data_IF_945387646561
#
_entry.id   IF_945387646561
#
_cell.length_a   1.000
_cell.length_b   1.000
_cell.length_c   1.000
_cell.angle_alpha   90.00
_cell.angle_beta   90.00
_cell.angle_gamma   90.00
#
_symmetry.space_group_name_H-M   'P 1'
#
loop_
_entity.id
_entity.type
_entity.pdbx_description
1 polymer ?
#
# COMPACT_ATOMS: atom_id res chain seq x y z
N UNK A 1 12.15 -4.80 -15.99
CA UNK A 1 13.26 -3.64 -15.94
C UNK A 1 14.61 -4.42 -14.93
N UNK A 2 15.31 -4.62 -15.33
CA UNK A 2 16.40 -4.43 -14.74
C UNK A 2 17.47 -3.10 -14.51
N UNK A 3 17.96 -2.51 -13.32
CA UNK A 3 17.61 -1.48 -12.45
C UNK A 3 19.33 -1.91 -12.61
N UNK A 4 20.04 0.09 -12.99
CA UNK A 4 21.04 0.08 -13.38
C UNK A 4 22.09 -0.08 -11.72
N UNK A 5 23.32 -0.54 -11.97
CA UNK A 5 24.23 -0.01 -10.39
C UNK A 5 23.86 0.91 -9.44
N UNK A 6 23.72 2.38 -10.23
CA UNK A 6 23.48 3.50 -9.99
C UNK A 6 22.67 3.55 -8.96
N UNK A 7 21.25 2.85 -10.19
CA UNK A 7 19.83 2.72 -9.10
C UNK A 7 19.94 1.68 -7.98
N UNK A 8 20.34 0.79 -8.25
CA UNK A 8 20.66 -0.29 -7.11
C UNK A 8 21.02 0.55 -5.62
N UNK A 9 22.35 0.70 -6.08
CA UNK A 9 23.18 2.22 -5.41
C UNK A 9 22.18 2.74 -4.40
N UNK A 10 21.57 3.63 -5.15
CA UNK A 10 20.42 4.74 -4.33
C UNK A 10 19.68 3.82 -3.68
N UNK A 11 18.66 2.79 -4.16
CA UNK A 11 17.74 2.24 -3.59
C UNK A 11 18.03 1.53 -2.07
N UNK A 12 19.41 1.30 -2.02
CA UNK A 12 20.34 0.65 -0.65
C UNK A 12 20.30 2.11 0.05
N UNK A 13 20.87 2.68 -0.75
CA UNK A 13 21.22 3.99 -0.02
C UNK A 13 19.98 4.57 0.72
N UNK A 14 18.63 4.03 0.40
CA UNK A 14 17.33 4.26 1.19
C UNK A 14 17.00 3.73 2.26
N UNK A 15 17.41 2.50 2.50
CA UNK A 15 17.49 1.26 3.45
C UNK A 15 17.87 2.06 4.82
N UNK A 16 17.40 1.61 5.78
CA UNK A 16 18.01 1.90 7.34
C UNK A 16 17.62 1.23 8.07
N UNK A 17 18.65 0.95 9.06
CA UNK A 17 18.98 -0.56 10.13
C UNK A 17 17.51 -0.19 11.14
N UNK A 18 16.96 -0.87 11.71
CA UNK A 18 16.03 -1.32 12.67
C UNK A 18 15.71 -2.19 13.40
N UNK A 19 15.78 -2.33 14.55
CA UNK A 19 15.31 -3.68 15.79
C UNK A 19 14.26 -4.33 15.35
N UNK A 20 13.18 -4.09 14.68
CA UNK A 20 12.02 -4.67 14.06
C UNK A 20 11.40 -4.26 13.08
N UNK A 21 10.95 -5.44 12.41
CA UNK A 21 9.92 -4.81 11.23
C UNK A 21 8.32 -4.83 11.43
N UNK A 22 7.80 -3.70 10.95
CA UNK A 22 6.49 -3.79 10.74
C UNK A 22 5.74 -5.31 10.01
N UNK A 23 6.61 -5.41 8.99
CA UNK A 23 6.06 -6.29 7.78
C UNK A 23 7.63 -6.72 7.48
N UNK A 24 7.20 -8.00 6.44
CA UNK A 24 8.13 -8.75 5.70
C UNK A 24 7.32 -8.50 4.18
N UNK A 25 7.86 -8.10 3.23
CA UNK A 25 7.05 -8.07 2.07
C UNK A 25 7.90 -9.45 1.29
N UNK A 26 7.43 -10.50 0.95
CA UNK A 26 7.89 -11.34 0.24
C UNK A 26 7.27 -11.37 -1.26
N UNK A 27 7.63 -11.17 -2.93
CA UNK A 27 7.07 -11.11 -4.48
C UNK A 27 7.78 -11.78 -4.73
N UNK A 28 6.83 -11.57 -5.89
CA UNK A 28 7.55 -12.25 -7.43
C UNK A 28 8.53 -10.87 -8.17
N UNK A 29 9.53 -11.04 -8.54
CA UNK A 29 11.02 -10.79 -9.22
C UNK A 29 10.35 -10.03 -10.98
N UNK A 30 9.18 -10.83 -11.34
CA UNK A 30 8.77 -10.79 -12.79
C UNK A 30 7.39 -9.43 -12.84
N UNK A 31 6.71 -9.49 -11.62
CA UNK A 31 5.95 -8.40 -11.76
C UNK A 31 6.10 -6.79 -11.69
N UNK A 32 5.79 -5.85 -12.20
CA UNK A 32 5.94 -4.56 -12.35
C UNK A 32 6.31 -3.85 -10.99
N UNK A 33 7.08 -3.18 -10.62
CA UNK A 33 7.00 -2.53 -9.05
C UNK A 33 5.81 -0.94 -9.08
N UNK A 34 5.13 -0.90 -10.23
CA UNK A 34 3.90 -0.02 -10.02
C UNK A 34 2.77 -0.95 -9.31
N UNK A 35 2.76 -2.15 -10.28
CA UNK A 35 1.51 -2.77 -9.86
C UNK A 35 1.65 -3.10 -7.97
N UNK A 36 3.01 -3.47 -7.44
CA UNK A 36 2.94 -3.75 -6.25
C UNK A 36 2.89 -2.78 -5.36
N UNK A 37 3.29 -1.51 -5.59
CA UNK A 37 3.20 -0.51 -4.97
C UNK A 37 1.35 -0.22 -5.02
N UNK A 38 0.79 -0.53 -5.85
CA UNK A 38 -0.91 0.10 -6.24
C UNK A 38 -1.93 -1.13 -5.20
N UNK A 39 -0.91 -2.23 -5.04
CA UNK A 39 -1.71 -3.46 -4.21
C UNK A 39 -1.21 -3.24 -3.12
N UNK A 40 0.14 -2.82 -2.03
CA UNK A 40 0.12 -2.95 -1.53
C UNK A 40 -0.53 -1.02 -0.40
N UNK A 41 -0.74 -0.26 -1.22
CA UNK A 41 -1.27 1.07 -0.76
C UNK A 41 -2.74 0.69 -0.83
N UNK A 42 -3.44 0.08 -1.41
CA UNK A 42 -4.75 -0.79 -1.58
C UNK A 42 -5.11 -1.74 -0.29
N UNK A 43 -4.04 -2.49 0.15
CA UNK A 43 -4.34 -3.39 0.85
C UNK A 43 -4.04 -2.42 2.21
N UNK A 44 -3.25 -1.39 2.94
CA UNK A 44 -2.93 -0.96 3.92
C UNK A 44 -4.44 0.18 4.22
N UNK A 45 -4.67 1.11 2.66
CA UNK A 45 -5.42 2.41 3.02
C UNK A 45 -7.14 2.60 2.40
N UNK A 46 -7.14 0.78 2.43
CA UNK A 46 -8.64 0.41 1.12
C UNK A 46 -9.41 0.70 2.36
N UNK A 47 -9.72 -0.29 3.36
CA UNK A 47 -10.34 -0.45 4.22
C UNK A 47 -10.81 0.90 4.95
N UNK A 48 -9.77 1.35 5.37
CA UNK A 48 -10.19 2.84 5.85
C UNK A 48 -10.77 3.66 5.31
N UNK A 49 -10.39 3.70 3.44
CA UNK A 49 -11.27 4.70 2.75
C UNK A 49 -12.46 4.58 2.36
N UNK A 50 -12.50 2.82 2.33
CA UNK A 50 -14.08 2.45 2.04
C UNK A 50 -15.35 3.22 3.66
N UNK A 51 -14.46 2.96 4.80
CA UNK A 51 -15.38 3.08 6.38
C UNK A 51 -15.59 4.62 6.17
N UNK A 52 -15.11 4.90 5.58
CA UNK A 52 -14.73 6.60 6.18
C UNK A 52 -15.89 7.17 4.89
N UNK A 53 -15.74 6.76 3.46
CA UNK A 53 -16.87 6.70 2.50
C UNK A 53 -18.32 6.39 2.73
N UNK A 54 -18.22 5.22 3.60
CA UNK A 54 -19.66 4.69 4.23
C UNK A 54 -19.97 5.90 4.60
N UNK A 55 -19.20 6.03 6.12
CA UNK A 55 -19.81 7.06 7.17
C UNK A 55 -20.17 8.58 6.49
N UNK A 56 -19.53 9.08 5.77
CA UNK A 56 -20.13 10.59 5.40
C UNK A 56 -21.26 10.41 3.96
N UNK A 57 -21.66 9.31 3.59
CA UNK A 57 -22.38 8.89 2.29
C UNK A 57 -24.09 8.80 3.56
N UNK A 58 -23.33 7.97 4.31
CA UNK A 58 -24.91 7.87 5.43
C UNK A 58 -25.08 8.96 6.54
N UNK A 59 -23.92 9.99 6.74
CA UNK A 59 -24.19 11.04 7.15
C UNK A 59 -24.93 11.95 6.35
N UNK A 60 -24.75 11.89 5.24
CA UNK A 60 -25.29 13.33 4.23
C UNK A 60 -26.28 12.74 4.22
N UNK A 61 -27.09 11.40 3.92
CA UNK A 61 -28.38 10.60 3.99
C UNK A 61 -29.21 11.12 4.99
N UNK A 62 -28.58 10.76 6.42
CA UNK A 62 -29.29 11.32 7.12
C UNK A 62 -29.25 12.33 7.86
N UNK A 63 -28.48 13.72 7.33
CA UNK A 63 -28.58 15.23 6.96
C UNK A 63 -29.97 15.57 6.10
N UNK A 64 -30.03 14.90 5.05
CA UNK A 64 -30.64 15.42 3.93
C UNK A 64 -31.99 14.66 4.88
N UNK A 65 -32.56 13.51 5.29
CA UNK A 65 -33.54 13.09 5.62
C UNK A 65 -34.51 13.66 6.44
N UNK A 66 -33.13 14.70 8.00
CA UNK A 66 -33.64 15.32 8.74
C UNK A 66 -33.80 16.54 8.84
N UNK A 67 -32.82 17.59 8.01
CA UNK A 67 -32.42 18.74 8.32
C UNK A 67 -33.50 19.15 7.24
N UNK A 68 -32.62 19.54 6.00
CA UNK A 68 -33.09 20.12 4.79
C UNK A 68 -32.67 19.11 3.66
N UNK A 69 -33.32 18.45 2.62
CA UNK A 69 -33.44 18.52 1.57
C UNK A 69 -32.01 19.59 0.79
N UNK A 70 -30.64 18.92 0.08
CA UNK A 70 -29.43 19.92 -0.06
C UNK A 70 -30.48 20.56 -1.38
N UNK A 71 -30.04 21.73 -2.26
CA UNK A 71 -30.52 22.12 -3.50
C UNK A 71 -29.90 21.45 -4.63
N UNK A 72 -30.49 20.58 -5.51
CA UNK A 72 -30.23 19.51 -6.48
C UNK A 72 -30.57 18.17 -6.53
N UNK A 73 -31.39 18.20 -5.11
CA UNK A 73 -31.98 16.36 -5.05
C UNK A 73 -33.69 16.30 -5.52
N UNK A 74 -34.12 17.48 -5.85
CA UNK A 74 -35.58 17.42 -6.43
C UNK A 74 -35.49 16.06 -7.47
N UNK A 75 -34.71 15.77 -8.07
CA UNK A 75 -34.74 15.18 -9.51
C UNK A 75 -34.07 13.97 -9.40
N UNK A 76 -33.51 13.21 -8.19
CA UNK A 76 -33.22 11.82 -8.33
C UNK A 76 -31.81 12.05 -8.30
N UNK A 77 -30.80 12.87 -8.26
CA UNK A 77 -29.42 12.74 -8.52
C UNK A 77 -28.51 12.51 -7.69
N UNK A 78 -28.66 11.37 -7.41
CA UNK A 78 -26.98 10.41 -7.13
C UNK A 78 -25.96 10.34 -7.75
N UNK A 79 -25.79 11.14 -8.63
CA UNK A 79 -24.64 11.64 -9.06
C UNK A 79 -23.93 12.32 -7.85
N UNK A 80 -24.46 13.77 -7.45
CA UNK A 80 -23.67 14.04 -6.69
C UNK A 80 -23.12 13.52 -5.21
N UNK A 81 -23.58 12.89 -4.94
CA UNK A 81 -23.68 11.90 -3.98
C UNK A 81 -22.69 11.09 -3.85
N UNK A 82 -22.75 10.27 -4.82
CA UNK A 82 -21.53 9.21 -5.30
C UNK A 82 -20.54 9.93 -5.99
N UNK A 83 -20.09 11.36 -6.50
CA UNK A 83 -19.07 12.18 -6.89
C UNK A 83 -18.67 12.54 -5.19
N UNK A 84 -19.58 13.00 -4.14
CA UNK A 84 -19.25 13.21 -3.10
C UNK A 84 -18.48 12.24 -2.18
N UNK A 85 -18.74 11.12 -2.27
CA UNK A 85 -18.95 9.71 -1.96
C UNK A 85 -17.13 9.46 -2.12
N UNK A 86 -16.81 9.37 -3.64
CA UNK A 86 -15.70 9.23 -4.50
C UNK A 86 -14.66 10.16 -3.85
N UNK A 87 -14.80 11.36 -3.93
CA UNK A 87 -14.36 12.54 -3.88
C UNK A 87 -13.38 12.37 -2.29
N UNK A 88 -14.09 11.86 -1.22
CA UNK A 88 -13.63 11.64 0.06
C UNK A 88 -13.15 10.62 -0.18
N UNK A 89 -13.26 9.27 -0.96
CA UNK A 89 -12.62 8.12 -0.53
C UNK A 89 -11.05 8.22 -0.97
N UNK A 90 -10.76 9.36 -2.40
CA UNK A 90 -9.83 9.74 -3.02
C UNK A 90 -9.11 10.51 -1.78
N UNK A 91 -10.02 11.61 -1.62
CA UNK A 91 -9.06 12.45 0.01
C UNK A 91 -8.62 11.82 0.87
N UNK A 92 -9.48 10.70 1.38
CA UNK A 92 -8.57 9.85 2.06
C UNK A 92 -7.45 8.70 1.83
N UNK A 93 -7.70 8.40 0.65
CA UNK A 93 -6.52 7.85 -0.23
C UNK A 93 -5.12 8.62 -0.57
N UNK A 94 -5.79 9.43 -0.46
CA UNK A 94 -4.23 10.24 -0.82
C UNK A 94 -3.79 11.39 0.42
N UNK A 95 -4.46 11.55 1.91
CA UNK A 95 -3.94 12.24 2.78
C UNK A 95 -3.56 10.96 3.58
N UNK A 96 -4.25 9.68 3.19
CA UNK A 96 -4.13 8.77 4.42
C UNK A 96 -2.43 8.28 3.78
N UNK A 97 -2.23 8.40 2.37
CA UNK A 97 -0.87 7.88 1.76
C UNK A 97 0.10 9.10 2.85
N UNK A 98 -0.35 10.10 2.51
CA UNK A 98 0.64 11.29 3.11
C UNK A 98 1.28 11.17 4.84
N UNK A 99 -0.61 11.06 5.79
CA UNK A 99 -0.60 11.03 7.00
C UNK A 99 -0.36 10.05 7.72
N UNK A 100 -0.57 8.62 6.93
CA UNK A 100 -0.54 7.64 7.59
C UNK A 100 1.02 6.97 7.72
N UNK A 101 1.40 6.11 9.15
CA UNK A 101 2.95 6.34 9.72
C UNK A 101 3.61 5.33 8.46
N UNK A 102 4.71 6.14 9.03
CA UNK A 102 6.02 5.45 8.09
C UNK A 102 5.77 3.87 8.76
N UNK A 103 5.90 2.55 8.12
CA UNK A 103 5.24 1.72 8.25
C UNK A 103 7.21 1.03 7.96
N UNK A 104 7.80 0.31 8.68
CA UNK A 104 9.05 -0.18 8.96
C UNK A 104 8.66 -1.65 7.86
N UNK A 105 8.98 -1.65 7.21
CA UNK A 105 8.89 -3.03 6.01
C UNK A 105 10.45 -3.63 5.54
N UNK A 106 10.50 -4.51 5.45
CA UNK A 106 11.45 -5.28 5.03
C UNK A 106 11.26 -5.39 3.51
N UNK A 107 12.25 -5.07 2.69
CA UNK A 107 11.93 -5.13 1.28
C UNK A 107 13.30 -5.38 0.40
N UNK A 108 13.36 -6.94 0.14
CA UNK A 108 14.62 -7.32 -0.32
C UNK A 108 15.08 -6.67 -1.34
N UNK A 109 15.07 -6.20 -2.39
CA UNK A 109 15.41 -5.48 -3.51
C UNK A 109 15.79 -3.89 -3.05
N UNK A 110 15.35 -3.75 -1.76
CA UNK A 110 15.62 -2.32 -1.41
C UNK A 110 17.04 -2.51 0.10
N UNK A 111 16.57 -3.41 0.78
CA UNK A 111 17.30 -3.74 1.94
C UNK A 111 18.37 -4.59 1.58
N UNK A 112 18.75 -5.68 0.81
CA UNK A 112 19.80 -6.28 0.35
C UNK A 112 20.62 -5.47 -0.54
N UNK A 113 21.88 -5.23 -0.44
CA UNK A 113 22.77 -4.59 -1.45
C UNK A 113 23.19 -5.41 -2.43
N UNK A 114 22.55 -5.27 -3.20
CA UNK A 114 22.73 -6.30 -4.90
C UNK A 114 23.70 -5.45 -5.42
N UNK A 115 24.73 -4.64 -5.55
CA UNK A 115 25.56 -4.41 -6.37
C UNK A 115 27.23 -4.85 -5.88
N UNK A 116 27.42 -5.37 -4.51
CA UNK A 116 28.18 -5.83 -3.62
C UNK A 116 27.92 -7.47 -3.47
N UNK A 117 28.59 -9.13 -4.27
CA UNK A 117 27.87 -10.51 -4.49
C UNK A 117 28.29 -10.55 -2.96
N UNK A 118 29.28 -10.76 -2.12
CA UNK A 118 29.61 -10.82 -0.81
C UNK A 118 28.61 -10.48 0.15
N UNK A 119 28.28 -9.41 0.31
CA UNK A 119 26.89 -8.59 1.10
C UNK A 119 25.62 -9.45 0.25
N UNK A 120 25.45 -9.43 -0.76
CA UNK A 120 24.30 -10.07 -1.25
C UNK A 120 24.13 -11.41 -0.34
N UNK A 121 24.80 -12.10 -0.73
CA UNK A 121 25.35 -13.35 0.17
C UNK A 121 24.78 -13.88 1.43
N UNK A 122 25.44 -12.55 2.15
CA UNK A 122 25.16 -12.36 3.60
C UNK A 122 23.91 -11.83 3.99
N UNK A 123 23.24 -11.22 2.76
CA UNK A 123 22.09 -10.84 3.13
C UNK A 123 21.24 -11.91 2.89
N UNK A 124 20.54 -12.57 1.73
CA UNK A 124 19.87 -13.92 1.60
C UNK A 124 20.63 -14.89 2.29
N UNK A 125 20.93 -15.38 3.06
CA UNK A 125 21.59 -16.05 4.25
C UNK A 125 21.05 -15.24 5.38
N UNK A 126 20.86 -14.31 5.75
CA UNK A 126 19.94 -13.31 6.91
C UNK A 126 18.35 -13.20 6.66
N UNK A 127 17.72 -13.75 5.40
CA UNK A 127 16.12 -13.43 5.15
C UNK A 127 15.69 -14.24 6.53
N UNK A 128 16.02 -15.61 7.14
CA UNK A 128 14.92 -16.02 7.95
C UNK A 128 15.00 -15.23 8.94
N UNK A 129 16.04 -14.94 9.47
CA UNK A 129 16.15 -13.76 10.94
C UNK A 129 15.25 -12.51 10.79
N UNK A 130 15.42 -12.21 9.19
CA UNK A 130 14.38 -10.80 8.56
C UNK A 130 12.63 -11.23 9.14
N UNK A 131 12.72 -12.54 8.58
CA UNK A 131 11.40 -12.89 8.53
C UNK A 131 11.20 -13.49 9.87
N UNK A 132 11.76 -13.42 10.94
CA UNK A 132 11.78 -14.07 12.53
C UNK A 132 11.49 -12.37 13.20
N UNK A 133 12.30 -11.48 12.88
CA UNK A 133 11.85 -9.99 13.69
C UNK A 133 10.94 -9.26 12.82
N UNK A 134 10.23 -9.80 11.91
CA UNK A 134 8.74 -9.09 11.11
C UNK A 134 7.71 -9.73 12.01
N UNK A 135 6.84 -8.50 12.34
CA UNK A 135 5.47 -8.83 12.87
C UNK A 135 4.77 -9.72 11.91
N UNK A 136 4.37 -8.94 10.63
CA UNK A 136 3.50 -9.60 9.99
C UNK A 136 4.26 -10.20 8.28
N UNK A 137 4.09 -11.01 7.81
CA UNK A 137 4.79 -11.44 6.15
C UNK A 137 3.33 -11.75 5.13
N UNK A 138 3.76 -10.70 4.12
CA UNK A 138 3.15 -9.61 3.32
C UNK A 138 3.23 -10.86 2.21
N UNK A 139 2.45 -11.81 1.43
CA UNK A 139 2.87 -12.37 0.34
C UNK A 139 2.29 -11.48 -1.47
N UNK A 140 3.29 -10.91 -2.08
CA UNK A 140 2.78 -10.39 -3.22
C UNK A 140 2.51 -10.81 -4.39
N UNK A 141 1.44 -11.90 -4.50
CA UNK A 141 1.60 -12.90 -5.26
C UNK A 141 1.38 -12.64 -7.06
N UNK A 142 1.84 -13.30 -7.62
CA UNK A 142 1.87 -12.89 -9.28
C UNK A 142 0.89 -14.13 -10.16
N UNK A 143 0.79 -13.80 -11.21
CA UNK A 143 -0.17 -14.56 -11.69
C UNK A 143 0.12 -16.12 -12.01
N UNK A 144 1.71 -16.23 -12.04
CA UNK A 144 2.23 -17.29 -12.17
C UNK A 144 2.47 -18.28 -11.07
N UNK A 145 2.15 -17.94 -9.99
CA UNK A 145 2.12 -18.87 -8.93
C UNK A 145 0.68 -19.60 -8.94
N UNK A 146 -0.36 -18.79 -8.96
CA UNK A 146 -1.82 -19.25 -8.82
C UNK A 146 -2.02 -20.69 -10.25
N UNK A 147 -0.96 -20.65 -11.18
CA UNK A 147 -0.46 -21.96 -11.60
C UNK A 147 -0.15 -23.33 -11.45
N UNK A 148 0.55 -22.87 -10.44
CA UNK A 148 1.13 -23.46 -9.61
C UNK A 148 0.73 -24.57 -8.43
N UNK A 149 -0.82 -23.53 -8.03
CA UNK A 149 -1.58 -24.48 -6.93
C UNK A 149 -2.24 -25.54 -7.75
#
# INVERSE_FOLDING_TARGET
DTLTVPEQQALFGHSHKVEAFDCFISHVCSTSGRGKYITLVLDQLGLPAFVIAVAVSLGIYVFQARIRALPGTANGQSWLELCGAISVAWSVYAFGHVLCRRTTCFFDAVSICQHHPELKAAGIRSIPAFVESSREVLVLWGERDFTRL
#
